data_IF_665952935541
#
_entry.id   IF_665952935541
#
_cell.length_a   1.000
_cell.length_b   1.000
_cell.length_c   1.000
_cell.angle_alpha   90.00
_cell.angle_beta   90.00
_cell.angle_gamma   90.00
#
_symmetry.space_group_name_H-M   'P 1'
#
loop_
_entity.id
_entity.type
_entity.pdbx_description
1 polymer ?
#
# COMPACT_ATOMS: atom_id res chain seq x y z
N UNK A 1 -3.61 43.47 -45.09
CA UNK A 1 -5.16 42.72 -45.37
C UNK A 1 -4.65 42.28 -46.46
N UNK A 2 -5.70 41.21 -46.53
CA UNK A 2 -5.73 39.94 -47.58
C UNK A 2 -4.76 38.76 -47.74
N UNK A 3 -5.16 37.84 -47.28
CA UNK A 3 -5.17 36.32 -47.96
C UNK A 3 -4.66 36.29 -49.52
N UNK A 4 -3.49 35.33 -49.50
CA UNK A 4 -3.74 34.29 -50.48
C UNK A 4 -3.04 33.20 -50.58
N UNK A 5 -4.16 32.07 -50.77
CA UNK A 5 -3.73 30.58 -50.89
C UNK A 5 -3.32 30.57 -52.29
N UNK A 6 -2.36 30.00 -52.42
CA UNK A 6 -1.78 29.21 -53.62
C UNK A 6 -1.07 27.73 -54.01
N UNK A 7 -2.07 26.40 -53.47
CA UNK A 7 -1.55 25.38 -53.82
C UNK A 7 -1.65 25.34 -55.32
N UNK A 8 -0.56 24.51 -56.19
CA UNK A 8 -0.83 23.87 -57.33
C UNK A 8 -0.08 22.36 -57.31
N UNK A 9 -0.88 21.38 -57.05
CA UNK A 9 -0.29 20.14 -57.24
C UNK A 9 0.01 19.91 -58.77
N UNK A 10 1.59 19.71 -59.06
CA UNK A 10 1.72 19.53 -59.92
C UNK A 10 2.28 17.39 -59.80
N UNK A 11 2.18 16.93 -60.92
CA UNK A 11 2.43 15.44 -61.05
C UNK A 11 3.32 15.02 -61.73
N UNK A 12 3.97 13.81 -61.29
CA UNK A 12 4.50 12.87 -62.38
C UNK A 12 6.09 13.05 -62.42
N UNK A 13 7.75 12.35 -62.27
CA UNK A 13 7.99 11.86 -62.97
C UNK A 13 9.19 10.85 -62.55
N UNK A 14 8.78 9.29 -63.06
CA UNK A 14 9.64 8.21 -63.16
C UNK A 14 10.89 8.09 -62.12
N UNK A 15 11.09 6.94 -61.69
CA UNK A 15 11.66 5.55 -61.72
C UNK A 15 13.29 6.38 -61.74
N UNK A 16 14.11 5.46 -60.48
CA UNK A 16 15.49 4.89 -60.44
C UNK A 16 15.72 3.90 -59.37
N UNK A 17 16.38 3.07 -60.55
CA UNK A 17 16.11 1.54 -59.74
C UNK A 17 17.20 1.28 -58.51
N UNK A 18 17.12 0.42 -57.50
CA UNK A 18 18.49 0.87 -56.09
C UNK A 18 18.17 -0.61 -55.66
N UNK A 19 18.20 -1.62 -55.68
CA UNK A 19 17.97 -2.67 -55.13
C UNK A 19 18.98 -2.82 -53.74
N UNK A 20 18.61 -3.49 -52.74
CA UNK A 20 19.95 -3.96 -51.58
C UNK A 20 20.69 -3.11 -50.52
N UNK A 21 20.29 -2.89 -49.13
CA UNK A 21 20.59 -2.15 -48.60
C UNK A 21 19.75 -2.55 -46.74
N UNK A 22 19.16 -4.19 -46.64
CA UNK A 22 18.10 -4.38 -45.46
C UNK A 22 19.32 -3.93 -44.43
N UNK A 23 19.22 -2.35 -43.88
CA UNK A 23 19.83 -2.32 -42.54
C UNK A 23 19.59 -3.07 -41.61
N UNK A 24 19.68 -4.59 -41.08
CA UNK A 24 19.31 -5.01 -39.70
C UNK A 24 19.78 -3.79 -38.66
N UNK A 25 18.66 -3.65 -38.47
CA UNK A 25 18.41 -2.80 -37.27
C UNK A 25 18.75 -4.09 -36.18
N UNK A 26 19.83 -3.42 -35.08
CA UNK A 26 19.38 -4.52 -33.84
C UNK A 26 18.36 -4.22 -33.10
N UNK A 27 17.61 -4.79 -32.81
CA UNK A 27 16.51 -4.74 -31.96
C UNK A 27 16.84 -4.54 -30.79
N UNK A 28 16.77 -3.69 -30.17
CA UNK A 28 17.03 -2.94 -28.99
C UNK A 28 15.84 -4.05 -27.85
N UNK A 29 15.60 -4.33 -27.95
CA UNK A 29 14.87 -5.96 -27.14
C UNK A 29 15.21 -6.54 -26.13
N UNK A 30 16.58 -5.92 -25.29
CA UNK A 30 16.19 -6.21 -23.50
C UNK A 30 16.68 -4.85 -23.61
N UNK A 31 15.71 -4.46 -22.54
CA UNK A 31 16.17 -3.93 -21.12
C UNK A 31 14.75 -3.27 -20.76
N UNK A 32 13.53 -3.16 -20.80
CA UNK A 32 12.34 -2.76 -19.92
C UNK A 32 12.78 -3.65 -18.24
N UNK A 33 13.07 -4.57 -18.09
CA UNK A 33 13.39 -5.28 -16.98
C UNK A 33 15.04 -4.18 -16.24
N UNK A 34 15.44 -4.00 -17.15
CA UNK A 34 16.73 -3.59 -16.58
C UNK A 34 16.79 -2.31 -16.43
N UNK A 35 15.98 -1.30 -17.22
CA UNK A 35 15.67 0.09 -16.68
C UNK A 35 14.62 0.39 -15.68
N UNK A 36 13.71 -0.76 -15.49
CA UNK A 36 12.55 -0.70 -14.45
C UNK A 36 13.24 -1.07 -12.97
N UNK A 37 14.24 -2.03 -12.85
CA UNK A 37 15.19 -2.57 -11.70
C UNK A 37 16.09 -1.06 -11.41
N UNK A 38 16.62 -0.37 -12.33
CA UNK A 38 17.22 1.10 -11.92
C UNK A 38 16.94 1.68 -11.40
N UNK A 39 15.19 2.29 -12.40
CA UNK A 39 14.52 3.45 -11.72
C UNK A 39 13.99 3.08 -10.28
N UNK A 40 13.68 1.74 -10.43
CA UNK A 40 13.21 1.45 -8.77
C UNK A 40 14.45 1.46 -7.43
N UNK A 41 15.50 0.81 -7.92
CA UNK A 41 16.65 1.08 -6.53
C UNK A 41 16.56 2.80 -6.61
N UNK A 42 16.66 4.13 -7.39
CA UNK A 42 16.76 5.08 -7.57
C UNK A 42 16.17 5.74 -6.53
N UNK A 43 14.50 5.26 -6.60
CA UNK A 43 13.47 5.37 -6.02
C UNK A 43 13.60 4.93 -4.90
N UNK A 44 14.12 3.95 -4.22
CA UNK A 44 14.41 3.63 -3.18
C UNK A 44 15.29 4.21 -1.85
N UNK A 45 16.28 4.38 -2.95
CA UNK A 45 18.06 5.43 -2.15
C UNK A 45 16.94 6.67 -1.67
N UNK A 46 16.25 7.23 -2.34
CA UNK A 46 15.50 8.80 -2.25
C UNK A 46 14.61 8.50 -1.04
N UNK A 47 14.02 7.80 -1.00
CA UNK A 47 13.12 7.37 0.36
C UNK A 47 14.17 7.28 1.80
N UNK A 48 15.38 6.77 1.42
CA UNK A 48 15.62 6.66 2.47
C UNK A 48 16.13 7.93 3.65
N UNK A 49 16.13 8.76 3.04
CA UNK A 49 16.43 9.95 3.72
C UNK A 49 15.31 10.20 4.60
N UNK A 50 13.64 9.92 4.11
CA UNK A 50 12.95 10.29 5.03
C UNK A 50 11.93 8.40 6.15
N UNK A 51 12.59 7.84 5.58
CA UNK A 51 12.55 6.88 6.71
C UNK A 51 12.78 6.95 8.02
N UNK A 52 12.25 6.49 9.40
CA UNK A 52 12.44 6.64 10.36
C UNK A 52 13.51 5.36 11.46
N UNK A 53 14.61 5.13 10.04
CA UNK A 53 15.80 4.06 9.93
C UNK A 53 16.51 4.67 9.79
N UNK A 54 17.92 3.80 10.12
CA UNK A 54 19.47 4.06 9.58
C UNK A 54 19.96 4.34 8.27
N UNK A 55 19.98 6.12 7.74
CA UNK A 55 20.02 5.71 5.93
C UNK A 55 21.13 5.00 5.21
N UNK A 56 22.51 4.39 6.60
CA UNK A 56 23.15 3.65 5.64
C UNK A 56 22.95 2.47 5.79
N UNK A 57 22.08 1.81 6.55
CA UNK A 57 21.60 0.27 6.70
C UNK A 57 20.52 0.14 5.47
N UNK A 58 19.56 1.72 5.52
CA UNK A 58 18.79 1.83 4.11
C UNK A 58 19.55 1.61 2.52
N UNK A 59 20.71 2.11 2.86
CA UNK A 59 21.33 2.23 1.04
C UNK A 59 21.84 0.87 0.92
N UNK A 60 22.43 -0.09 2.14
CA UNK A 60 22.78 -1.48 1.95
C UNK A 60 21.47 -2.02 1.58
N UNK A 61 20.00 -2.13 2.24
CA UNK A 61 19.50 -3.00 2.38
C UNK A 61 19.14 -2.94 0.19
N UNK A 62 18.19 -1.78 0.12
CA UNK A 62 18.84 -1.23 -1.41
C UNK A 62 19.29 -1.76 -2.46
N UNK A 63 20.84 -1.38 -2.12
CA UNK A 63 21.71 -2.29 -2.72
C UNK A 63 21.61 -3.80 -2.88
N UNK A 64 21.00 -4.64 -1.68
CA UNK A 64 21.01 -5.95 -1.44
C UNK A 64 20.10 -6.21 -2.34
N UNK A 65 19.04 -5.77 -2.39
CA UNK A 65 17.81 -6.27 -2.86
C UNK A 65 18.02 -6.00 -4.91
N UNK A 66 18.34 -4.56 -5.32
CA UNK A 66 18.84 -4.73 -6.82
C UNK A 66 19.97 -5.64 -6.83
N UNK A 67 20.46 -6.19 -6.09
CA UNK A 67 21.79 -7.38 -6.08
C UNK A 67 20.78 -8.88 -6.79
N UNK A 68 20.16 -8.73 -5.90
CA UNK A 68 19.52 -10.45 -6.10
C UNK A 68 18.63 -10.25 -7.31
N UNK A 69 17.58 -8.90 -7.33
CA UNK A 69 16.66 -8.81 -8.85
C UNK A 69 17.73 -9.04 -9.57
N UNK A 70 19.53 -8.79 -9.49
CA UNK A 70 20.43 -8.77 -10.83
C UNK A 70 20.07 -10.18 -11.11
N UNK A 71 20.62 -11.23 -9.85
CA UNK A 71 20.73 -12.42 -9.57
C UNK A 71 19.40 -13.45 -9.95
N UNK A 72 18.21 -12.97 -9.89
CA UNK A 72 16.98 -13.65 -10.12
C UNK A 72 16.33 -14.01 -9.08
N UNK A 73 16.98 -14.04 -7.62
CA UNK A 73 17.17 -14.68 -6.53
C UNK A 73 15.79 -13.92 -6.16
N UNK A 74 14.71 -12.87 -6.73
CA UNK A 74 13.60 -12.40 -6.16
C UNK A 74 12.48 -13.57 -6.33
N UNK A 75 12.20 -13.77 -5.36
CA UNK A 75 11.13 -15.08 -5.01
C UNK A 75 9.99 -14.64 -4.22
N UNK A 76 8.32 -14.68 -4.79
CA UNK A 76 7.40 -14.35 -4.21
C UNK A 76 6.59 -15.74 -3.55
N UNK A 77 6.17 -15.49 -2.48
CA UNK A 77 5.43 -16.69 -1.89
C UNK A 77 4.57 -16.95 -2.96
N UNK A 78 4.21 -18.29 -3.14
CA UNK A 78 3.36 -19.18 -3.93
C UNK A 78 2.07 -19.13 -4.16
N UNK A 79 1.69 -18.85 -2.93
CA UNK A 79 0.10 -18.50 -2.28
C UNK A 79 0.10 -17.68 -0.47
N UNK A 80 -0.19 -16.19 -1.18
CA UNK A 80 -0.45 -15.39 0.06
C UNK A 80 -1.33 -15.12 0.68
N UNK A 81 -2.86 -16.07 -0.19
CA UNK A 81 -4.07 -16.01 0.61
C UNK A 81 -4.15 -17.75 1.40
N UNK A 82 -3.25 -18.82 1.12
CA UNK A 82 -3.10 -19.80 1.76
C UNK A 82 -2.51 -19.00 3.19
N UNK A 83 -1.80 -18.71 2.91
CA UNK A 83 -0.69 -18.07 4.23
C UNK A 83 -1.81 -16.84 5.08
N UNK A 84 -1.96 -16.08 4.71
CA UNK A 84 -3.28 -15.41 5.41
C UNK A 84 -4.35 -15.72 6.25
N UNK A 85 -4.91 -17.31 5.24
CA UNK A 85 -5.59 -18.11 5.75
C UNK A 85 -5.07 -18.80 7.24
N UNK A 86 -4.00 -19.18 7.14
CA UNK A 86 -3.33 -20.23 8.29
C UNK A 86 -3.23 -19.29 8.96
N UNK A 87 -3.19 -18.11 9.35
CA UNK A 87 -2.90 -17.08 10.17
C UNK A 87 -4.14 -17.12 10.71
N UNK A 88 -5.36 -17.21 10.41
CA UNK A 88 -6.81 -16.57 10.98
C UNK A 88 -6.87 -17.67 11.88
N UNK A 89 -6.24 -19.29 11.89
CA UNK A 89 -6.81 -20.47 12.76
C UNK A 89 -6.43 -20.37 14.03
N UNK A 90 -5.49 -19.85 14.71
CA UNK A 90 -4.94 -18.80 16.02
C UNK A 90 -6.38 -18.66 16.82
N UNK A 91 -7.37 -17.75 16.32
CA UNK A 91 -8.36 -17.03 16.67
C UNK A 91 -9.59 -17.89 17.27
N UNK A 92 -10.50 -17.89 17.89
CA UNK A 92 -11.95 -18.65 18.24
C UNK A 92 -12.60 -18.31 17.38
N UNK A 93 -13.59 -19.61 17.52
CA UNK A 93 -14.67 -19.51 16.07
C UNK A 93 -15.25 -18.77 15.67
N UNK A 94 -15.74 -17.65 16.43
CA UNK A 94 -16.47 -16.33 15.79
C UNK A 94 -15.66 -14.90 15.29
N UNK A 95 -14.02 -15.14 16.13
CA UNK A 95 -13.06 -14.30 15.82
C UNK A 95 -12.64 -14.78 14.09
N UNK A 96 -12.44 -16.21 14.14
CA UNK A 96 -11.87 -16.95 13.35
C UNK A 96 -12.38 -16.55 11.67
N UNK A 97 -14.28 -16.66 11.73
CA UNK A 97 -14.99 -16.20 10.84
C UNK A 97 -14.76 -14.85 10.26
N UNK A 98 -14.70 -13.45 11.31
CA UNK A 98 -14.04 -12.36 10.74
C UNK A 98 -13.19 -11.94 10.18
N UNK A 99 -12.29 -13.09 10.69
CA UNK A 99 -10.38 -12.91 10.28
C UNK A 99 -10.18 -13.51 8.73
N UNK A 100 -11.19 -14.32 8.48
CA UNK A 100 -11.50 -15.45 7.12
C UNK A 100 -11.84 -14.27 6.23
N UNK A 101 -13.51 -13.81 6.52
CA UNK A 101 -13.65 -12.43 6.04
C UNK A 101 -13.32 -11.27 5.00
N UNK A 102 -12.27 -11.05 6.21
CA UNK A 102 -11.38 -9.81 6.18
C UNK A 102 -10.15 -10.18 4.64
N UNK A 103 -9.54 -11.65 5.10
CA UNK A 103 -8.63 -11.87 4.02
C UNK A 103 -9.31 -12.10 2.62
N UNK A 104 -10.10 -12.75 3.14
CA UNK A 104 -10.97 -13.20 1.18
C UNK A 104 -12.15 -11.81 0.74
N UNK A 105 -12.13 -10.86 1.34
CA UNK A 105 -13.24 -9.66 0.97
C UNK A 105 -14.53 -9.94 1.27
N UNK A 106 -14.46 -10.73 2.05
CA UNK A 106 -16.24 -10.98 2.14
C UNK A 106 -16.88 -10.06 2.89
N UNK A 107 -18.33 -9.93 2.70
CA UNK A 107 -18.83 -9.06 3.48
C UNK A 107 -18.92 -7.58 3.02
N UNK A 108 -19.03 -6.54 4.57
CA UNK A 108 -18.67 -5.02 3.90
C UNK A 108 -16.77 -5.01 3.84
N UNK A 109 -16.38 -5.39 2.68
CA UNK A 109 -15.26 -5.05 3.06
C UNK A 109 -14.05 -3.88 2.10
N UNK A 110 -13.43 -3.54 2.68
CA UNK A 110 -12.79 -2.34 1.81
C UNK A 110 -11.10 -2.56 1.54
N UNK A 111 -10.54 -2.76 0.76
CA UNK A 111 -9.04 -1.90 0.46
C UNK A 111 -8.39 -0.98 0.17
N UNK A 112 -7.76 -0.49 1.11
CA UNK A 112 -7.00 0.41 0.96
C UNK A 112 -5.45 0.42 0.48
N UNK A 113 -4.97 0.65 -0.40
CA UNK A 113 -3.88 1.13 -0.85
C UNK A 113 -2.72 0.18 -0.52
N UNK A 114 -2.24 0.00 -0.91
CA UNK A 114 -0.15 0.23 -0.84
C UNK A 114 0.33 0.81 0.54
N UNK A 115 0.94 0.24 1.84
CA UNK A 115 1.95 0.66 2.72
C UNK A 115 3.17 0.80 1.60
N UNK A 116 4.07 1.10 2.14
CA UNK A 116 5.28 1.25 1.46
C UNK A 116 6.00 0.33 1.50
N UNK A 117 6.10 -0.86 1.91
CA UNK A 117 6.53 -2.16 1.96
C UNK A 117 5.35 -2.67 0.82
N UNK A 118 4.62 -2.22 -0.12
CA UNK A 118 3.92 -3.05 -1.05
C UNK A 118 2.70 -4.11 -0.50
N UNK A 119 2.38 -3.44 0.47
CA UNK A 119 1.46 -4.42 1.30
C UNK A 119 -0.10 -4.26 1.25
N UNK A 120 -1.29 -4.83 1.22
CA UNK A 120 -2.38 -4.21 0.67
C UNK A 120 -3.10 -4.14 2.37
N UNK A 121 -3.96 -3.05 2.57
CA UNK A 121 -4.50 -3.15 4.01
C UNK A 121 -6.01 -3.01 3.42
N UNK A 122 -6.78 -4.30 4.49
CA UNK A 122 -8.06 -4.93 4.17
C UNK A 122 -8.96 -4.24 5.53
N UNK A 123 -9.72 -3.68 5.44
CA UNK A 123 -11.17 -3.32 6.13
C UNK A 123 -12.12 -4.06 5.98
N UNK A 124 -12.58 -4.65 7.70
CA UNK A 124 -14.31 -5.78 7.23
C UNK A 124 -15.00 -4.63 8.50
N UNK A 125 -16.20 -4.16 7.82
CA UNK A 125 -17.39 -3.91 8.92
C UNK A 125 -18.11 -4.65 9.50
N UNK A 126 -18.17 -5.10 10.58
CA UNK A 126 -19.51 -5.61 10.92
C UNK A 126 -20.18 -5.54 12.09
N UNK A 127 -21.34 -5.25 11.97
CA UNK A 127 -22.63 -4.28 12.81
C UNK A 127 -22.99 -5.39 13.51
N UNK A 128 -22.86 -5.28 14.84
CA UNK A 128 -23.73 -5.91 15.71
C UNK A 128 -24.81 -5.60 16.21
N UNK A 129 -26.15 -6.05 16.21
CA UNK A 129 -27.06 -5.52 16.59
C UNK A 129 -27.39 -5.69 18.11
N UNK A 130 -27.18 -4.94 18.97
CA UNK A 130 -27.40 -4.61 20.60
C UNK A 130 -28.94 -4.83 20.59
N UNK A 131 -29.58 -6.11 21.21
CA UNK A 131 -30.90 -6.11 21.38
C UNK A 131 -31.13 -4.74 22.24
N UNK A 132 -32.25 -3.95 22.40
CA UNK A 132 -33.18 -3.15 23.25
C UNK A 132 -33.00 -3.68 24.88
N UNK A 133 -32.24 -2.38 25.26
CA UNK A 133 -32.29 -3.08 26.72
C UNK A 133 -33.96 -2.41 27.21
N UNK A 134 -33.98 -4.11 27.31
CA UNK A 134 -35.89 -4.26 28.66
C UNK A 134 -36.05 -2.81 28.95
N UNK A 135 -36.82 -2.27 28.63
CA UNK A 135 -37.22 -0.95 29.37
C UNK A 135 -37.59 -1.20 30.89
N UNK A 136 -36.61 -0.18 31.72
CA UNK A 136 -36.12 -0.40 32.94
C UNK A 136 -37.48 -0.41 33.59
N UNK A 137 -38.06 -0.45 34.36
CA UNK A 137 -39.71 0.40 35.03
C UNK A 137 -39.22 1.48 35.41
N UNK A 138 -40.07 2.52 35.21
CA UNK A 138 -39.85 3.74 35.41
C UNK A 138 -40.61 4.08 36.99
N UNK A 139 -39.75 3.92 37.92
CA UNK A 139 -40.29 4.02 39.07
C UNK A 139 -39.04 3.33 40.47
N UNK A 140 -38.26 4.15 40.16
CA UNK A 140 -37.17 4.64 41.46
C UNK A 140 -36.11 6.08 41.44
N UNK A 141 -36.27 7.13 41.60
CA UNK A 141 -35.77 8.18 41.45
C UNK A 141 -34.09 7.43 42.97
N UNK A 142 -32.73 7.58 41.96
CA UNK A 142 -32.11 7.26 42.99
C UNK A 142 -31.61 8.26 43.50
N UNK A 143 -31.87 8.09 45.23
CA UNK A 143 -31.52 8.75 46.29
C UNK A 143 -30.49 9.70 45.64
N UNK A 144 -30.04 11.16 46.45
CA UNK A 144 -29.11 11.81 46.06
C UNK A 144 -27.97 10.93 46.77
N UNK A 145 -26.38 10.78 46.21
CA UNK A 145 -25.32 10.13 46.65
C UNK A 145 -24.85 11.47 47.40
N UNK A 146 -23.88 10.86 48.90
CA UNK A 146 -23.60 11.47 49.39
C UNK A 146 -22.22 12.18 48.95
N UNK A 147 -22.20 13.38 48.40
CA UNK A 147 -20.67 14.15 48.33
C UNK A 147 -19.52 13.53 48.95
N UNK A 148 -18.17 13.34 48.45
CA UNK A 148 -17.09 12.98 48.84
C UNK A 148 -16.69 14.34 49.85
N UNK A 149 -16.58 14.08 51.19
CA UNK A 149 -15.64 15.19 51.83
C UNK A 149 -14.28 15.60 51.49
N UNK A 150 -13.90 16.62 51.22
CA UNK A 150 -12.94 17.37 50.54
C UNK A 150 -11.33 16.36 51.14
N UNK A 151 -10.52 15.71 50.54
CA UNK A 151 -9.28 15.56 50.94
C UNK A 151 -8.60 16.28 51.61
N UNK A 152 -8.15 16.44 52.83
CA UNK A 152 -6.90 17.19 53.78
C UNK A 152 -6.00 17.40 53.20
N UNK A 153 -5.22 18.53 52.63
CA UNK A 153 -3.64 18.39 52.09
C UNK A 153 -2.84 18.26 53.16
N UNK A 154 -2.24 16.79 52.52
CA UNK A 154 -0.96 16.45 53.20
C UNK A 154 0.04 17.71 53.34
N UNK A 155 0.99 17.79 54.30
CA UNK A 155 2.02 19.01 54.10
C UNK A 155 2.75 18.70 53.54
N UNK A 156 3.72 19.46 52.68
CA UNK A 156 4.99 19.18 52.19
C UNK A 156 6.06 18.82 53.08
N UNK A 157 7.37 18.07 53.08
CA UNK A 157 8.15 18.07 54.18
C UNK A 157 9.33 19.59 53.41
N UNK A 158 9.91 20.14 54.00
CA UNK A 158 10.75 21.22 54.18
C UNK A 158 11.88 20.58 53.69
N UNK A 159 12.69 21.59 53.18
CA UNK A 159 14.03 20.80 52.56
C UNK A 159 15.04 21.84 53.74
N UNK A 160 15.84 20.65 54.51
CA UNK A 160 17.14 20.85 55.06
C UNK A 160 18.33 21.94 53.97
#
# INVERSE_FOLDING_TARGET
MLKNKNTPSFLRLTLGLGVAGLMAVPALAQSTAAAGSQRTYQEERAMCAHLPQDPAACAREAGAARQAARQGQLTSAPDYTANALARCAVHPPVERTACEARVTGAGQSSVQGSVMGGGLIREAVTTVVMPAPAAAPQGAMPAPVPMPRPVEAVPRPMPR
#
